data_IF_754003055298
#
_entry.id   IF_754003055298
#
_cell.length_a   1.000
_cell.length_b   1.000
_cell.length_c   1.000
_cell.angle_alpha   90.00
_cell.angle_beta   90.00
_cell.angle_gamma   90.00
#
_symmetry.space_group_name_H-M   'P 1'
#
loop_
_entity.id
_entity.type
_entity.pdbx_description
1 polymer ?
#
# COMPACT_ATOMS: atom_id res chain seq x y z
N UNK A 1 22.87 -13.10 9.23
CA UNK A 1 24.27 -12.11 9.13
C UNK A 1 23.62 -10.96 10.00
N UNK A 2 24.27 -10.96 10.95
CA UNK A 2 23.74 -9.80 12.09
C UNK A 2 24.12 -8.05 11.82
N UNK A 3 25.20 -7.64 10.75
CA UNK A 3 25.16 -6.31 10.01
C UNK A 3 24.73 -5.97 9.47
N UNK A 4 24.22 -5.10 9.26
CA UNK A 4 23.92 -4.09 8.10
C UNK A 4 24.43 -3.58 7.68
N UNK A 5 25.32 -3.61 6.66
CA UNK A 5 25.95 -2.70 6.14
C UNK A 5 25.18 -0.84 5.93
N UNK A 6 26.25 0.19 6.18
CA UNK A 6 25.37 1.51 6.05
C UNK A 6 25.32 1.63 4.57
N UNK A 7 24.82 0.71 3.88
CA UNK A 7 24.02 1.44 2.37
C UNK A 7 22.83 0.51 2.50
N UNK A 8 22.96 -0.87 3.49
CA UNK A 8 21.46 -1.46 3.63
C UNK A 8 20.68 -0.80 4.61
N UNK A 9 21.31 0.35 5.21
CA UNK A 9 20.70 1.52 6.10
C UNK A 9 19.81 2.28 5.57
N UNK A 10 20.98 2.77 4.68
CA UNK A 10 20.34 4.35 3.59
C UNK A 10 19.17 3.61 2.77
N UNK A 11 19.61 2.51 2.20
CA UNK A 11 18.63 1.54 1.02
C UNK A 11 16.87 2.02 2.51
N UNK A 12 16.86 0.71 3.11
CA UNK A 12 15.80 0.66 4.27
C UNK A 12 15.17 2.04 4.52
N UNK A 13 15.95 3.08 4.77
CA UNK A 13 15.64 4.81 5.00
C UNK A 13 14.69 5.17 4.05
N UNK A 14 15.46 5.24 2.39
CA UNK A 14 14.67 5.34 0.97
C UNK A 14 13.61 4.44 0.79
N UNK A 15 13.33 2.72 1.01
CA UNK A 15 12.22 2.27 1.20
C UNK A 15 11.42 2.36 2.00
N UNK A 16 11.53 3.02 3.43
CA UNK A 16 10.62 3.32 3.99
C UNK A 16 9.87 4.72 3.49
N UNK A 17 10.65 5.60 3.12
CA UNK A 17 9.98 7.11 2.88
C UNK A 17 9.15 6.58 1.64
N UNK A 18 9.93 6.43 0.29
CA UNK A 18 9.22 5.94 -0.56
C UNK A 18 7.60 5.16 -0.20
N UNK A 19 7.83 4.25 0.58
CA UNK A 19 6.74 3.32 0.76
C UNK A 19 5.41 4.17 1.60
N UNK A 20 5.94 4.86 2.44
CA UNK A 20 5.30 5.98 3.44
C UNK A 20 4.69 7.05 2.15
N UNK A 21 5.72 7.65 1.70
CA UNK A 21 4.45 8.26 0.12
C UNK A 21 3.48 7.75 -0.64
N UNK A 22 3.82 6.69 -1.01
CA UNK A 22 2.34 5.96 -1.64
C UNK A 22 1.75 5.39 -1.43
N UNK A 23 1.86 4.68 -0.34
CA UNK A 23 0.82 4.08 0.73
C UNK A 23 -0.14 5.51 1.43
N UNK A 24 0.27 6.32 1.88
CA UNK A 24 -0.40 7.19 2.23
C UNK A 24 -1.27 8.57 1.42
N UNK A 25 -0.76 8.17 -0.23
CA UNK A 25 -1.39 8.45 -1.17
C UNK A 25 -2.06 7.46 -1.46
N UNK A 26 -2.20 6.48 -1.89
CA UNK A 26 -3.09 5.70 -2.29
C UNK A 26 -4.48 5.54 -1.25
N UNK A 27 -3.79 5.38 0.14
CA UNK A 27 -5.17 5.48 1.14
C UNK A 27 -5.77 6.67 1.00
N UNK A 28 -4.93 7.76 1.03
CA UNK A 28 -6.03 9.45 0.77
C UNK A 28 -6.72 9.47 -0.13
N UNK A 29 -6.25 8.92 -1.96
CA UNK A 29 -7.36 8.74 -2.96
C UNK A 29 -7.61 7.72 -2.83
N UNK A 30 -7.95 6.62 -1.61
CA UNK A 30 -9.11 5.64 -1.62
C UNK A 30 -10.36 6.15 -0.99
N UNK A 31 -9.78 7.10 0.21
CA UNK A 31 -10.71 7.30 1.55
C UNK A 31 -11.72 8.58 0.39
N UNK A 32 -10.66 9.35 -0.59
CA UNK A 32 -11.53 10.44 -1.35
C UNK A 32 -12.95 9.74 -2.22
N UNK A 33 -12.05 8.33 -2.72
CA UNK A 33 -12.98 7.37 -3.61
C UNK A 33 -14.22 7.13 -2.73
N UNK A 34 -14.52 7.12 -1.85
CA UNK A 34 -15.67 6.71 -1.08
C UNK A 34 -16.48 7.50 -1.21
N UNK A 35 -16.13 8.91 -1.17
CA UNK A 35 -17.40 10.15 -0.81
C UNK A 35 -17.81 9.95 -2.27
N UNK A 36 -17.71 9.55 -3.58
CA UNK A 36 -18.68 9.43 -4.51
C UNK A 36 -19.87 8.26 -4.00
N UNK A 37 -20.13 8.71 -5.46
CA UNK A 37 -21.70 7.81 -5.22
C UNK A 37 -21.78 6.33 -5.74
N UNK A 38 -20.40 6.20 -6.94
CA UNK A 38 -20.29 5.35 -7.15
C UNK A 38 -18.63 5.27 -7.09
N UNK A 39 -18.27 4.46 -5.91
CA UNK A 39 -16.50 4.70 -5.84
C UNK A 39 -15.44 3.77 -6.62
N UNK A 40 -16.08 2.53 -7.53
CA UNK A 40 -15.48 1.31 -7.87
C UNK A 40 -14.87 1.98 -9.43
N UNK A 41 -15.48 2.68 -10.04
CA UNK A 41 -14.43 3.36 -11.36
C UNK A 41 -12.87 4.39 -10.77
N UNK A 42 -13.33 5.40 -9.41
CA UNK A 42 -12.40 6.04 -9.29
C UNK A 42 -11.17 5.02 -8.62
N UNK A 43 -11.54 4.28 -7.90
CA UNK A 43 -10.63 3.08 -7.02
C UNK A 43 -9.98 2.71 -7.97
N UNK A 44 -10.59 2.07 -9.28
CA UNK A 44 -9.64 1.51 -10.98
C UNK A 44 -8.54 2.70 -11.35
N UNK A 45 -9.19 3.82 -11.15
CA UNK A 45 -7.83 4.95 -12.07
C UNK A 45 -7.41 4.85 -10.44
N UNK A 46 -7.22 5.47 -9.49
CA UNK A 46 -6.43 5.31 -8.52
C UNK A 46 -5.67 4.06 -8.30
N UNK A 47 -5.95 2.90 -8.42
CA UNK A 47 -4.89 1.89 -8.28
C UNK A 47 -4.28 1.30 -9.56
N UNK A 48 -4.41 2.24 -11.12
CA UNK A 48 -3.62 2.28 -12.15
C UNK A 48 -2.53 2.82 -11.97
N UNK A 49 -2.80 4.37 -11.00
CA UNK A 49 -2.35 5.61 -11.08
C UNK A 49 -1.21 5.02 -9.62
N UNK A 50 -1.48 4.08 -9.12
CA UNK A 50 -0.42 3.37 -7.63
C UNK A 50 0.48 2.31 -8.48
N UNK A 51 -0.01 1.67 -9.24
CA UNK A 51 0.77 1.10 -9.86
C UNK A 51 1.53 2.04 -11.14
N UNK A 52 1.59 2.95 -11.41
CA UNK A 52 2.37 3.51 -12.66
C UNK A 52 3.03 4.68 -11.71
N UNK A 53 2.82 4.85 -10.53
CA UNK A 53 3.77 4.97 -9.58
C UNK A 53 5.00 4.37 -9.36
N UNK A 54 4.34 3.05 -8.90
CA UNK A 54 5.45 2.00 -8.49
C UNK A 54 6.17 1.31 -9.38
N UNK A 55 5.74 1.52 -10.52
CA UNK A 55 6.62 0.94 -11.79
C UNK A 55 7.60 2.18 -12.16
N UNK A 56 7.49 3.47 -11.81
CA UNK A 56 8.47 4.89 -12.22
C UNK A 56 9.54 4.83 -11.21
N UNK A 57 8.85 4.46 -10.09
CA UNK A 57 9.87 4.55 -8.42
C UNK A 57 10.58 3.37 -8.63
N UNK A 58 10.24 1.87 -8.76
CA UNK A 58 10.04 0.56 -9.45
C UNK A 58 11.92 0.93 -10.11
N UNK A 59 12.78 1.87 -10.75
CA UNK A 59 13.65 1.96 -11.31
C UNK A 59 15.11 1.99 -10.32
N UNK A 60 14.53 2.68 -9.41
CA UNK A 60 15.72 2.81 -8.29
C UNK A 60 15.61 1.86 -7.21
N UNK A 61 14.16 1.71 -7.09
CA UNK A 61 14.13 -0.10 -6.55
C UNK A 61 14.77 -1.20 -6.73
N UNK A 62 14.73 -1.43 -8.04
CA UNK A 62 15.66 -2.75 -8.49
C UNK A 62 16.98 -2.47 -8.40
N UNK A 63 17.50 -1.73 -8.30
CA UNK A 63 19.25 -1.48 -8.17
C UNK A 63 19.40 -2.08 -6.74
N UNK A 64 18.61 -1.56 -5.80
CA UNK A 64 18.67 -2.27 -4.33
C UNK A 64 17.91 -3.35 -3.52
N UNK A 65 16.68 -3.65 -4.13
CA UNK A 65 16.02 -4.57 -4.33
C UNK A 65 16.88 -6.30 -4.40
N UNK A 66 17.51 -5.78 -5.88
CA UNK A 66 18.55 -7.25 -6.13
C UNK A 66 19.21 -7.25 -4.78
N UNK A 67 19.94 -6.53 -4.22
CA UNK A 67 20.95 -7.19 -3.36
C UNK A 67 19.77 -8.09 -2.05
N UNK A 68 18.82 -7.36 -1.71
CA UNK A 68 17.92 -7.78 -0.64
C UNK A 68 17.30 -9.15 -1.15
N UNK A 69 16.46 -9.05 -2.52
CA UNK A 69 16.00 -10.19 -3.25
C UNK A 69 16.64 -11.37 -3.26
N UNK A 70 18.47 -11.60 -3.24
CA UNK A 70 19.33 -12.68 -2.67
C UNK A 70 19.08 -13.19 -1.40
N UNK A 71 18.33 -12.56 -0.42
CA UNK A 71 18.16 -13.31 0.89
C UNK A 71 16.83 -13.78 0.68
N UNK A 72 15.79 -13.38 -0.10
CA UNK A 72 14.46 -14.23 -0.40
C UNK A 72 14.29 -14.78 -2.18
N UNK A 73 14.70 -16.33 -2.08
CA UNK A 73 14.53 -16.81 -3.38
C UNK A 73 13.48 -17.23 -3.10
N UNK A 74 13.14 -17.39 -4.43
CA UNK A 74 11.60 -17.87 -5.29
C UNK A 74 10.24 -17.16 -4.75
N UNK A 75 9.34 -17.45 -5.64
CA UNK A 75 8.02 -16.62 -5.61
C UNK A 75 7.34 -16.38 -3.93
N UNK A 76 7.75 -17.56 -3.65
CA UNK A 76 7.15 -17.07 -1.47
C UNK A 76 8.33 -16.37 -0.85
N UNK A 77 9.27 -16.00 -1.69
CA UNK A 77 10.21 -14.81 -0.75
C UNK A 77 9.43 -13.63 -1.07
N UNK A 78 9.76 -13.35 -2.68
CA UNK A 78 9.23 -12.09 -2.81
C UNK A 78 7.33 -11.78 -2.44
N UNK A 79 6.91 -12.66 -2.26
CA UNK A 79 5.55 -12.46 -1.27
C UNK A 79 5.92 -11.55 0.02
N UNK A 80 6.96 -12.72 0.64
CA UNK A 80 7.60 -12.62 1.94
C UNK A 80 8.29 -10.92 2.25
N UNK A 81 8.98 -10.97 1.32
CA UNK A 81 9.75 -9.64 1.57
C UNK A 81 8.19 -8.56 1.17
N UNK A 82 7.51 -8.94 -0.05
CA UNK A 82 6.55 -7.65 0.49
C UNK A 82 5.92 -7.76 1.25
N UNK A 83 5.59 -8.78 2.21
CA UNK A 83 4.47 -8.71 3.52
C UNK A 83 5.60 -7.69 4.80
N UNK A 84 6.74 -8.54 4.27
CA UNK A 84 7.30 -7.46 5.53
C UNK A 84 8.14 -6.15 5.40
N UNK A 85 8.55 -6.15 3.84
CA UNK A 85 9.20 -4.82 4.06
C UNK A 85 8.21 -3.67 3.27
N UNK A 86 6.79 -4.12 2.54
CA UNK A 86 6.25 -3.21 2.53
C UNK A 86 4.82 -3.15 2.94
N UNK A 87 4.28 -3.74 4.12
CA UNK A 87 2.89 -3.96 4.99
C UNK A 87 2.21 -2.55 4.11
N UNK A 88 2.57 -1.45 4.30
CA UNK A 88 1.48 -0.48 4.16
C UNK A 88 1.49 -0.58 2.68
N UNK A 89 2.37 -0.89 1.24
CA UNK A 89 1.61 -1.08 0.20
C UNK A 89 0.82 -2.29 0.13
N UNK A 90 0.88 -3.54 0.44
CA UNK A 90 -0.23 -3.93 0.95
C UNK A 90 -1.43 -3.89 1.51
N UNK A 91 -1.25 -3.23 2.53
CA UNK A 91 -2.50 -2.39 2.95
C UNK A 91 -3.09 -1.91 2.18
N UNK A 92 -2.75 -0.70 1.84
CA UNK A 92 -3.05 -0.04 0.46
C UNK A 92 -3.92 -0.85 -0.60
N UNK A 93 -3.10 -1.79 -1.00
CA UNK A 93 -3.36 -2.56 -2.60
C UNK A 93 -4.82 -2.83 -1.88
N UNK A 94 -4.82 -4.07 -0.15
CA UNK A 94 -6.06 -4.21 -0.01
C UNK A 94 -7.04 -3.60 -0.16
N UNK A 95 -7.01 -2.47 0.47
CA UNK A 95 -8.03 -1.26 0.56
C UNK A 95 -8.50 -1.03 -0.49
N UNK A 96 -7.90 -0.25 -2.03
CA UNK A 96 -8.46 -0.22 -3.10
C UNK A 96 -9.04 -1.47 -3.71
N UNK A 97 -8.63 -2.84 -3.85
CA UNK A 97 -9.24 -3.36 -4.21
C UNK A 97 -10.80 -3.85 -3.28
N UNK A 98 -10.70 -3.94 -2.06
CA UNK A 98 -12.15 -3.95 -1.55
C UNK A 98 -13.34 -2.69 -2.19
N UNK A 99 -12.78 -1.48 -2.28
CA UNK A 99 -13.27 -0.69 -2.96
C UNK A 99 -13.84 -0.87 -4.23
N UNK A 100 -13.05 -1.51 -4.94
CA UNK A 100 -13.50 -2.08 -6.32
C UNK A 100 -14.13 -3.25 -6.75
N UNK A 101 -14.38 -4.05 -5.69
CA UNK A 101 -14.80 -5.04 -5.56
C UNK A 101 -16.67 -4.75 -4.94
N UNK A 102 -16.71 -3.18 -4.47
CA UNK A 102 -17.93 -2.84 -3.77
C UNK A 102 -18.21 -3.25 -2.31
N UNK A 103 -17.01 -4.02 -2.06
CA UNK A 103 -16.74 -4.69 -0.61
C UNK A 103 -17.52 -3.90 0.56
N UNK A 104 -16.22 -2.56 0.21
CA UNK A 104 -16.13 -1.01 1.25
C UNK A 104 -16.94 0.03 -0.01
N UNK A 105 -17.54 0.07 0.64
CA UNK A 105 -18.46 1.74 0.73
C UNK A 105 -18.45 2.51 1.55
N UNK A 106 -19.16 3.91 1.84
CA UNK A 106 -18.98 4.78 2.67
C UNK A 106 -20.47 4.35 3.54
N UNK A 107 -21.33 3.74 3.06
CA UNK A 107 -22.74 3.20 3.64
C UNK A 107 -22.58 1.92 4.27
N UNK A 108 -21.59 0.98 3.98
CA UNK A 108 -21.40 -0.19 4.88
C UNK A 108 -20.17 0.55 6.20
N UNK A 109 -19.45 1.32 5.64
CA UNK A 109 -18.76 2.05 6.84
C UNK A 109 -19.36 2.82 7.95
N UNK A 110 -20.54 3.80 7.37
CA UNK A 110 -21.47 4.46 8.04
C UNK A 110 -21.87 3.23 8.70
N UNK A 111 -22.41 1.93 8.65
CA UNK A 111 -23.67 0.90 8.64
C UNK A 111 -22.45 0.41 10.22
N UNK A 112 -21.65 0.49 9.81
CA UNK A 112 -20.28 -0.15 11.25
C UNK A 112 -20.20 0.97 12.58
N UNK A 113 -20.71 2.11 11.93
CA UNK A 113 -20.49 3.44 13.21
C UNK A 113 -21.68 3.36 13.97
N UNK A 114 -23.03 2.15 13.36
CA UNK A 114 -24.18 2.08 14.70
C UNK A 114 -23.54 1.23 15.71
N UNK A 115 -22.60 0.24 15.76
CA UNK A 115 -21.91 -0.50 16.72
C UNK A 115 -20.89 0.49 17.30
N UNK A 116 -20.82 1.27 16.70
CA UNK A 116 -19.80 2.39 17.56
C UNK A 116 -20.94 2.89 19.31
N UNK A 117 -20.36 3.16 20.68
CA UNK A 117 -20.83 4.00 21.45
C UNK A 117 -21.14 5.38 20.50
N UNK A 118 -22.34 6.10 20.96
CA UNK A 118 -22.82 7.64 20.57
C UNK A 118 -21.80 8.12 20.42
N UNK A 119 -21.30 8.86 19.83
CA UNK A 119 -20.40 10.10 20.34
C UNK A 119 -21.00 10.86 21.13
N UNK A 120 -19.84 11.61 22.07
CA UNK A 120 -19.98 12.18 23.03
C UNK A 120 -20.53 13.30 22.73
N UNK A 121 -21.44 13.82 22.18
CA UNK A 121 -21.92 15.12 21.59
C UNK A 121 -23.25 15.30 21.23
#
# INVERSE_FOLDING_TARGET
>A
MLFKTDEEIIAERYFRSSQDVGALFGISAGLTCLQFEDPRPFAMIVTALFFLWGFLSGVSYRRVAKAYLKQYPGLVGGVRFAVTKLPLVVLCLTFLTLIMLGLLTAERISAWGHYLPPAPF
#
